data_IF_438032597892
#
_entry.id   IF_438032597892
#
_cell.length_a   1.000
_cell.length_b   1.000
_cell.length_c   1.000
_cell.angle_alpha   90.00
_cell.angle_beta   90.00
_cell.angle_gamma   90.00
#
_symmetry.space_group_name_H-M   'P 1'
#
loop_
_entity.id
_entity.type
_entity.pdbx_description
1 polymer ?
#
# COMPACT_ATOMS: atom_id res chain seq x y z
N UNK A 1 10.63 5.35 47.24
CA UNK A 1 9.92 5.73 46.19
C UNK A 1 9.97 5.30 44.67
N UNK A 2 9.16 4.31 44.51
CA UNK A 2 9.55 3.60 43.23
C UNK A 2 8.45 4.59 42.32
N UNK A 3 9.16 5.25 41.65
CA UNK A 3 8.98 5.84 40.39
C UNK A 3 8.35 4.81 39.42
N UNK A 4 7.24 5.05 38.94
CA UNK A 4 6.40 4.54 37.97
C UNK A 4 7.06 5.54 36.86
N UNK A 5 7.64 4.40 36.03
CA UNK A 5 8.11 5.26 34.86
C UNK A 5 6.60 5.29 33.57
N UNK A 6 5.39 5.90 33.28
CA UNK A 6 4.78 5.99 32.59
C UNK A 6 5.78 5.79 30.79
N UNK A 7 5.78 4.64 30.51
CA UNK A 7 6.81 4.16 29.03
C UNK A 7 5.27 5.25 28.45
N UNK A 8 5.92 6.43 27.84
CA UNK A 8 5.28 6.78 26.83
C UNK A 8 5.76 6.28 25.67
N UNK A 9 4.77 5.58 25.25
CA UNK A 9 5.63 4.98 23.39
C UNK A 9 5.70 6.25 22.69
N UNK A 10 7.12 6.18 22.44
CA UNK A 10 7.87 6.95 21.59
C UNK A 10 6.64 7.63 20.21
N UNK A 11 6.09 8.50 19.54
CA UNK A 11 5.20 8.26 18.38
C UNK A 11 6.49 7.46 17.26
N UNK A 12 5.63 7.12 16.16
CA UNK A 12 6.44 6.43 14.95
C UNK A 12 6.61 7.16 14.17
N UNK A 13 8.06 7.55 13.49
CA UNK A 13 8.08 8.43 12.67
C UNK A 13 7.15 7.86 11.57
N UNK A 14 6.73 8.59 10.69
CA UNK A 14 6.12 8.92 9.10
C UNK A 14 6.18 8.70 8.32
N UNK A 15 5.97 8.22 7.32
CA UNK A 15 6.61 8.41 5.87
C UNK A 15 6.90 9.90 5.19
N UNK A 16 5.98 10.33 5.57
CA UNK A 16 5.74 12.20 5.75
C UNK A 16 7.05 12.60 6.28
N UNK A 17 7.03 12.46 7.71
CA UNK A 17 8.43 12.86 8.01
C UNK A 17 9.92 12.29 7.48
N UNK A 18 9.59 11.08 6.94
CA UNK A 18 11.06 10.91 6.52
C UNK A 18 10.57 11.27 5.04
N UNK A 19 10.29 11.43 3.80
CA UNK A 19 10.35 12.49 2.84
C UNK A 19 10.55 13.54 3.34
N UNK A 20 9.64 14.75 3.89
CA UNK A 20 10.05 15.97 4.54
C UNK A 20 11.52 15.94 4.96
N UNK A 21 12.54 15.17 5.69
CA UNK A 21 13.62 14.45 6.38
C UNK A 21 14.44 14.81 5.01
N UNK A 22 13.77 13.71 4.13
CA UNK A 22 15.46 13.82 2.92
C UNK A 22 15.15 15.02 1.92
N UNK A 23 13.65 15.80 1.51
CA UNK A 23 14.00 16.72 0.88
C UNK A 23 15.04 18.13 1.24
N UNK A 24 14.74 18.20 2.93
CA UNK A 24 15.57 19.17 3.25
C UNK A 24 17.29 18.58 3.15
N UNK A 25 17.34 17.60 3.59
CA UNK A 25 19.04 17.30 3.38
C UNK A 25 19.31 17.13 2.05
N UNK A 26 18.56 17.24 1.13
CA UNK A 26 18.83 17.03 -0.30
C UNK A 26 19.15 18.51 -0.37
N UNK A 27 18.37 19.06 -0.53
CA UNK A 27 18.12 21.07 -0.59
C UNK A 27 19.75 21.70 0.27
N UNK A 28 19.82 21.44 1.28
CA UNK A 28 21.39 21.99 1.97
C UNK A 28 22.44 21.37 1.26
N UNK A 29 22.24 20.05 0.79
CA UNK A 29 23.35 19.23 0.26
C UNK A 29 23.97 19.89 -0.97
N UNK A 30 22.68 20.53 -1.73
CA UNK A 30 22.72 21.03 -3.03
C UNK A 30 23.15 22.56 -2.84
N UNK A 31 23.21 23.22 -1.50
CA UNK A 31 23.08 24.64 -0.94
C UNK A 31 24.86 24.33 -0.65
N UNK A 32 25.65 23.23 -0.47
CA UNK A 32 26.51 22.58 -0.33
C UNK A 32 26.99 22.66 1.67
N UNK A 33 26.24 22.75 2.19
CA UNK A 33 26.17 23.15 3.70
C UNK A 33 26.66 21.60 4.03
N UNK A 34 27.77 21.69 5.24
CA UNK A 34 28.50 20.47 6.05
C UNK A 34 27.25 19.76 6.12
N UNK A 35 27.38 17.97 5.95
CA UNK A 35 26.40 16.94 6.26
C UNK A 35 25.98 17.11 7.81
N UNK A 36 26.81 17.18 8.77
CA UNK A 36 26.75 17.28 9.87
C UNK A 36 26.15 18.79 10.47
N UNK A 37 26.09 19.57 9.84
CA UNK A 37 25.29 20.76 10.30
C UNK A 37 23.65 20.71 9.57
N UNK A 38 23.68 20.28 8.26
CA UNK A 38 22.50 19.77 7.96
C UNK A 38 21.57 18.94 8.81
N UNK A 39 21.95 18.16 9.36
CA UNK A 39 21.58 16.90 10.27
C UNK A 39 21.45 17.56 11.40
N UNK A 40 22.00 18.29 12.15
CA UNK A 40 21.85 19.44 13.10
C UNK A 40 20.81 19.95 13.17
N UNK A 41 20.22 21.01 12.40
CA UNK A 41 19.46 22.24 11.75
C UNK A 41 18.15 21.28 11.60
N UNK A 42 18.02 20.15 10.97
CA UNK A 42 17.22 19.13 10.48
C UNK A 42 16.38 18.64 11.77
N UNK A 43 17.02 18.14 12.64
CA UNK A 43 16.51 17.51 13.53
C UNK A 43 16.64 18.29 14.89
N UNK A 44 16.89 19.82 15.27
CA UNK A 44 16.56 20.78 16.10
C UNK A 44 14.83 20.97 15.56
N UNK A 45 15.03 21.19 13.97
CA UNK A 45 13.20 21.62 13.82
C UNK A 45 12.48 20.67 13.58
N UNK A 46 12.57 19.26 13.92
CA UNK A 46 11.85 18.36 13.59
C UNK A 46 11.06 18.51 14.71
N UNK A 47 9.63 18.08 14.60
CA UNK A 47 8.51 17.90 15.73
C UNK A 47 8.63 16.99 16.30
N UNK A 48 8.92 15.67 15.96
CA UNK A 48 9.01 14.52 16.19
C UNK A 48 10.43 14.05 16.95
N UNK A 49 10.23 13.86 18.43
CA UNK A 49 11.61 13.66 19.12
C UNK A 49 12.52 12.27 18.50
N UNK A 50 11.70 11.24 18.35
CA UNK A 50 11.96 10.59 17.88
C UNK A 50 13.04 10.47 16.62
N UNK A 51 12.61 10.88 15.85
CA UNK A 51 13.42 11.36 14.47
C UNK A 51 14.48 12.01 14.99
N UNK A 52 14.39 13.71 15.50
CA UNK A 52 15.32 14.28 15.82
C UNK A 52 16.73 13.19 16.79
N UNK A 53 16.39 12.69 17.44
CA UNK A 53 17.14 11.31 18.44
C UNK A 53 17.76 10.93 17.29
N UNK A 54 17.25 10.15 16.27
CA UNK A 54 18.09 8.87 15.16
C UNK A 54 18.77 10.40 14.23
N UNK A 55 18.34 11.44 13.95
CA UNK A 55 19.72 12.29 13.37
C UNK A 55 20.65 13.08 14.28
N UNK A 56 20.33 13.02 15.89
CA UNK A 56 21.77 13.06 16.37
C UNK A 56 22.53 11.98 16.26
N UNK A 57 22.28 10.93 16.31
CA UNK A 57 22.81 9.49 16.11
C UNK A 57 23.87 9.39 15.02
N UNK A 58 22.97 9.86 13.87
CA UNK A 58 23.41 9.79 12.45
C UNK A 58 24.47 11.06 12.25
N UNK A 59 24.33 12.06 12.60
CA UNK A 59 25.46 12.95 13.43
C UNK A 59 26.58 12.46 13.56
N UNK A 60 26.20 12.08 14.65
CA UNK A 60 27.55 11.81 16.03
C UNK A 60 28.49 10.68 14.67
N UNK A 61 27.81 9.32 14.22
CA UNK A 61 28.89 9.02 13.83
C UNK A 61 29.66 9.80 12.55
N UNK A 62 28.40 10.57 11.50
CA UNK A 62 29.44 11.34 10.58
C UNK A 62 30.80 12.31 11.33
N UNK A 63 30.48 12.45 12.62
CA UNK A 63 31.54 13.08 13.11
C UNK A 63 32.67 12.65 13.62
N UNK A 64 32.37 11.49 14.29
CA UNK A 64 33.20 9.98 14.07
C UNK A 64 34.04 9.90 13.21
N UNK A 65 34.04 10.11 11.37
CA UNK A 65 34.32 9.65 10.52
C UNK A 65 33.42 8.68 9.65
N UNK A 66 32.27 8.09 9.96
CA UNK A 66 31.84 7.06 9.30
C UNK A 66 31.00 7.80 7.75
N UNK A 67 30.99 6.96 7.22
CA UNK A 67 30.21 7.33 5.89
C UNK A 67 28.72 7.43 6.52
N UNK A 68 27.56 8.05 5.59
CA UNK A 68 26.23 8.35 5.87
C UNK A 68 25.76 7.13 5.78
N UNK A 69 25.96 6.31 4.19
CA UNK A 69 25.55 5.15 4.42
C UNK A 69 25.12 4.06 5.46
N UNK A 70 26.59 4.40 6.10
CA UNK A 70 26.45 2.98 7.85
C UNK A 70 26.40 3.11 8.48
N UNK A 71 26.24 5.08 8.76
CA UNK A 71 25.37 5.23 9.75
C UNK A 71 24.07 5.34 9.53
N UNK A 72 23.49 5.15 8.44
CA UNK A 72 21.95 4.89 8.03
C UNK A 72 21.62 3.44 8.17
N UNK A 73 22.49 2.50 8.23
CA UNK A 73 22.18 0.89 8.56
C UNK A 73 21.85 0.87 9.63
N UNK A 74 21.93 1.84 11.21
CA UNK A 74 21.66 1.25 12.16
C UNK A 74 20.19 1.59 12.26
N UNK A 75 19.41 2.13 11.22
CA UNK A 75 18.23 2.32 11.49
C UNK A 75 17.08 1.47 10.13
N UNK A 76 16.98 0.16 9.89
CA UNK A 76 16.76 -0.71 8.46
C UNK A 76 15.51 -0.06 8.99
N UNK A 77 14.49 -0.31 9.33
CA UNK A 77 13.25 0.25 9.55
C UNK A 77 12.84 1.68 8.90
N UNK A 78 13.54 2.59 9.13
CA UNK A 78 13.21 3.91 8.57
C UNK A 78 13.86 4.25 7.41
N UNK A 79 15.44 3.53 6.94
CA UNK A 79 16.10 3.52 5.50
C UNK A 79 15.90 2.35 5.33
N UNK A 80 15.33 2.49 4.04
CA UNK A 80 14.77 0.28 3.26
C UNK A 80 16.55 0.99 2.60
N UNK A 81 16.41 -0.37 2.00
CA UNK A 81 17.76 -1.19 1.31
C UNK A 81 17.91 -0.04 -0.19
N UNK A 82 16.65 0.74 -0.60
CA UNK A 82 16.91 1.46 -1.87
C UNK A 82 17.98 2.43 -1.02
N UNK A 83 17.48 3.24 0.14
CA UNK A 83 17.97 4.75 0.20
C UNK A 83 19.11 4.48 0.77
N UNK A 84 19.85 3.12 1.25
CA UNK A 84 20.88 3.29 1.52
C UNK A 84 21.79 3.06 0.83
N UNK A 85 21.22 2.02 -0.37
CA UNK A 85 21.96 2.07 -1.73
C UNK A 85 22.43 3.09 -2.27
N UNK A 86 21.57 3.90 -2.69
CA UNK A 86 21.55 5.20 -3.51
C UNK A 86 22.57 6.31 -2.43
N UNK A 87 22.63 6.71 -1.06
CA UNK A 87 23.24 7.30 -0.41
C UNK A 87 24.60 6.72 -0.69
N UNK A 88 25.05 5.36 -0.40
CA UNK A 88 26.30 4.45 -0.57
C UNK A 88 26.36 5.10 -1.77
N UNK A 89 26.04 5.02 -2.92
CA UNK A 89 26.08 5.41 -4.16
C UNK A 89 26.99 6.61 -4.50
N UNK A 90 25.57 7.74 -3.80
CA UNK A 90 26.27 8.86 -3.85
C UNK A 90 27.55 9.58 -3.16
N UNK A 91 27.92 8.57 -2.50
CA UNK A 91 29.05 9.06 -1.12
C UNK A 91 30.88 8.63 -1.89
N UNK A 92 30.25 7.52 -2.70
CA UNK A 92 31.29 6.30 -3.67
C UNK A 92 31.60 7.40 -4.95
N UNK A 93 30.76 7.81 -5.36
CA UNK A 93 30.94 8.84 -6.52
C UNK A 93 31.37 10.59 -6.14
N UNK A 94 30.92 10.84 -5.34
CA UNK A 94 30.97 12.41 -4.98
C UNK A 94 29.49 13.32 -5.48
N UNK A 95 28.54 12.17 -5.79
CA UNK A 95 27.41 12.81 -6.26
C UNK A 95 26.81 12.95 -5.30
N UNK A 96 26.87 13.38 -3.94
CA UNK A 96 25.51 13.01 -3.39
C UNK A 96 24.56 14.07 -2.96
N UNK A 97 24.47 15.36 -3.04
CA UNK A 97 23.59 16.04 -3.27
C UNK A 97 22.51 15.87 -4.84
N UNK A 98 23.03 15.38 -5.65
CA UNK A 98 22.56 14.71 -7.06
C UNK A 98 21.53 13.82 -6.87
N UNK A 99 22.21 12.37 -6.29
CA UNK A 99 21.55 11.43 -5.63
C UNK A 99 20.21 11.44 -4.22
N UNK A 100 20.24 12.52 -3.65
CA UNK A 100 19.98 13.02 -2.54
C UNK A 100 18.52 13.63 -3.08
N UNK A 101 18.61 14.57 -4.14
CA UNK A 101 17.42 15.44 -4.33
C UNK A 101 16.44 14.14 -5.35
N UNK A 102 16.72 12.95 -6.29
CA UNK A 102 16.24 11.96 -6.87
C UNK A 102 16.02 11.43 -5.72
N UNK A 103 16.30 10.89 -4.52
CA UNK A 103 15.54 10.29 -3.48
C UNK A 103 14.59 10.80 -2.94
N UNK A 104 14.70 12.44 -3.05
CA UNK A 104 13.78 13.19 -2.55
C UNK A 104 12.48 12.97 -3.33
N UNK A 105 12.65 13.46 -4.72
CA UNK A 105 11.75 13.33 -5.70
C UNK A 105 11.21 11.74 -5.59
N UNK A 106 11.68 10.63 -5.60
CA UNK A 106 11.13 9.34 -5.65
C UNK A 106 9.90 9.38 -4.13
N UNK A 107 10.60 9.75 -3.34
CA UNK A 107 9.98 9.81 -1.97
C UNK A 107 8.60 10.55 -1.88
N UNK A 108 8.31 11.84 -2.68
CA UNK A 108 7.60 12.76 -2.53
C UNK A 108 6.72 12.45 -3.50
N UNK A 109 7.25 11.33 -5.06
CA UNK A 109 6.29 10.75 -6.18
C UNK A 109 5.39 10.11 -5.39
N UNK A 110 6.36 9.01 -4.01
CA UNK A 110 5.72 7.81 -3.94
C UNK A 110 4.51 8.20 -2.50
N UNK A 111 4.49 9.52 -1.98
CA UNK A 111 3.99 10.03 -1.15
C UNK A 111 2.40 10.71 -1.31
N UNK A 112 2.83 11.47 -2.92
CA UNK A 112 1.65 11.85 -3.38
C UNK A 112 0.79 10.80 -3.87
N UNK A 113 1.42 9.63 -4.25
CA UNK A 113 0.56 8.74 -4.67
C UNK A 113 -0.57 8.34 -3.57
N UNK A 114 0.03 7.83 -2.62
CA UNK A 114 -0.24 7.27 -1.31
C UNK A 114 -1.33 8.26 -0.88
N UNK A 115 -1.40 9.27 -0.51
CA UNK A 115 -2.06 10.37 -0.54
C UNK A 115 -3.25 10.35 -1.03
N UNK A 116 -3.25 10.76 -2.25
CA UNK A 116 -4.24 10.52 -3.70
C UNK A 116 -5.43 9.39 -2.94
N UNK A 117 -4.58 8.16 -3.13
CA UNK A 117 -5.16 6.94 -2.54
C UNK A 117 -6.09 7.08 -1.33
N UNK A 118 -5.32 8.03 -0.66
CA UNK A 118 -6.40 7.11 1.00
C UNK A 118 -7.57 8.44 0.65
N UNK A 119 -7.00 9.56 0.45
CA UNK A 119 -8.45 10.59 -0.07
C UNK A 119 -9.51 9.78 -1.23
N UNK A 120 -8.94 9.41 -1.92
CA UNK A 120 -9.90 8.86 -3.01
C UNK A 120 -10.76 7.95 -1.99
N UNK A 121 -10.19 7.05 -0.96
CA UNK A 121 -10.86 5.75 -0.27
C UNK A 121 -11.62 6.66 0.77
N UNK A 122 -11.35 8.07 1.31
CA UNK A 122 -12.44 8.56 2.76
C UNK A 122 -13.80 8.45 2.19
N UNK A 123 -14.27 8.75 0.92
CA UNK A 123 -15.90 9.21 0.72
C UNK A 123 -16.01 7.72 0.89
N UNK A 124 -15.76 6.72 0.04
CA UNK A 124 -16.58 5.15 -0.43
C UNK A 124 -16.38 4.47 0.94
N UNK A 125 -15.77 4.83 2.26
CA UNK A 125 -15.33 4.18 3.57
C UNK A 125 -16.49 4.89 4.28
N UNK A 126 -16.85 6.03 4.20
CA UNK A 126 -17.67 6.98 5.36
C UNK A 126 -18.98 6.61 4.51
N UNK A 127 -19.45 6.41 3.17
CA UNK A 127 -20.76 6.48 3.13
C UNK A 127 -21.22 4.72 3.62
N UNK A 128 -20.35 3.89 3.39
CA UNK A 128 -20.35 2.34 3.17
C UNK A 128 -20.73 2.18 4.76
N UNK A 129 -19.89 2.66 5.35
CA UNK A 129 -19.87 2.73 7.14
C UNK A 129 -21.51 3.33 7.51
N UNK A 130 -22.10 4.32 6.96
CA UNK A 130 -23.64 5.26 7.37
C UNK A 130 -24.29 4.16 6.58
N UNK A 131 -24.02 3.26 5.58
CA UNK A 131 -25.13 2.38 5.01
C UNK A 131 -25.10 1.41 5.46
N UNK A 132 -24.04 0.67 6.29
CA UNK A 132 -24.47 -0.55 7.14
C UNK A 132 -24.95 0.08 8.31
N UNK A 133 -24.33 0.63 9.12
CA UNK A 133 -25.29 1.71 9.72
C UNK A 133 -26.81 1.63 9.85
N UNK A 134 -27.29 1.87 8.57
CA UNK A 134 -28.58 1.93 8.30
C UNK A 134 -29.39 0.61 8.46
N UNK A 135 -28.62 -0.62 7.42
CA UNK A 135 -29.13 -1.47 7.43
C UNK A 135 -29.29 -2.56 8.65
N UNK A 136 -27.98 -2.36 10.05
CA UNK A 136 -28.40 -2.33 11.17
C UNK A 136 -28.93 -2.55 11.97
N UNK A 137 -29.26 -0.74 11.67
CA UNK A 137 -30.59 -0.05 12.63
C UNK A 137 -32.07 -0.57 11.47
N UNK A 138 -31.81 -0.44 11.17
CA UNK A 138 -33.44 -1.14 10.21
C UNK A 138 -33.74 -2.70 10.68
N UNK A 139 -32.70 -3.76 10.79
CA UNK A 139 -32.46 -5.01 10.99
C UNK A 139 -33.18 -4.97 12.30
N UNK A 140 -32.38 -4.39 13.31
CA UNK A 140 -32.36 -4.93 14.66
C UNK A 140 -33.37 -3.80 15.43
N UNK A 141 -34.06 -2.88 15.10
CA UNK A 141 -35.02 -1.60 15.89
C UNK A 141 -35.99 -1.88 15.05
N UNK A 142 -36.06 -1.90 14.06
CA UNK A 142 -37.56 -1.67 12.85
C UNK A 142 -38.31 -2.73 12.40
N UNK A 143 -37.37 -3.89 12.09
CA UNK A 143 -38.25 -4.88 11.80
C UNK A 143 -38.40 -5.80 12.83
N UNK A 144 -38.08 -6.44 14.27
CA UNK A 144 -38.81 -7.09 15.16
C UNK A 144 -40.02 -5.92 15.55
N UNK A 145 -39.86 -4.40 16.28
CA UNK A 145 -41.05 -3.94 16.49
C UNK A 145 -42.28 -4.23 15.24
N UNK A 146 -42.16 -3.98 14.34
CA UNK A 146 -42.95 -3.91 13.18
C UNK A 146 -43.96 -5.31 13.72
N UNK A 147 -43.27 -6.56 13.31
CA UNK A 147 -43.45 -8.00 13.94
C UNK A 147 -43.55 -8.29 15.22
N UNK A 148 -43.80 -7.83 16.06
CA UNK A 148 -44.21 -7.66 17.60
C UNK A 148 -45.79 -7.41 17.15
N UNK A 149 -46.12 -6.45 16.48
CA UNK A 149 -47.56 -6.06 16.42
C UNK A 149 -48.32 -7.22 15.63
N UNK A 150 -47.78 -8.08 14.50
CA UNK A 150 -48.52 -8.70 13.77
C UNK A 150 -48.51 -10.30 14.04
N UNK A 151 -47.34 -11.08 15.06
CA UNK A 151 -47.36 -11.50 16.02
C UNK A 151 -49.19 -11.73 16.56
N UNK A 152 -49.13 -10.51 17.43
CA UNK A 152 -50.16 -10.64 18.18
C UNK A 152 -51.87 -10.56 17.77
N UNK A 153 -51.73 -10.55 16.46
CA UNK A 153 -53.06 -10.53 15.43
C UNK A 153 -53.06 -12.67 14.48
N UNK A 154 -52.05 -13.13 14.96
CA UNK A 154 -52.29 -14.48 14.70
C UNK A 154 -52.51 -14.69 12.74
N UNK A 155 -51.85 -13.64 12.27
CA UNK A 155 -52.21 -14.35 10.41
C UNK A 155 -50.30 -14.98 10.68
N UNK A 156 -50.38 -15.34 9.15
CA UNK A 156 -49.39 -16.30 8.84
C UNK A 156 -48.55 -14.70 7.87
N UNK A 157 -47.48 -14.69 8.41
CA UNK A 157 -46.31 -13.71 7.79
C UNK A 157 -45.60 -14.50 6.45
N UNK A 158 -45.88 -13.21 5.57
CA UNK A 158 -45.41 -13.48 3.96
C UNK A 158 -44.15 -13.51 4.17
N UNK A 159 -43.50 -14.65 3.23
CA UNK A 159 -41.74 -15.08 2.83
C UNK A 159 -41.61 -14.35 2.91
N UNK A 160 -41.39 -13.12 2.16
CA UNK A 160 -40.50 -11.71 2.46
C UNK A 160 -39.60 -11.63 3.73
N UNK A 161 -41.10 -11.26 4.72
CA UNK A 161 -41.13 -10.92 6.34
C UNK A 161 -40.41 -12.05 6.81
N UNK A 162 -40.48 -13.41 6.60
CA UNK A 162 -39.77 -14.40 6.81
C UNK A 162 -38.31 -14.51 7.15
N UNK A 163 -37.74 -14.40 5.53
CA UNK A 163 -36.51 -14.45 5.25
C UNK A 163 -36.07 -12.88 6.00
N UNK A 164 -36.91 -11.59 5.73
CA UNK A 164 -36.16 -10.76 6.82
C UNK A 164 -36.07 -10.83 8.64
N UNK A 165 -37.23 -11.62 9.08
CA UNK A 165 -36.70 -11.94 10.37
C UNK A 165 -35.63 -12.70 10.91
N UNK A 166 -35.29 -13.69 9.97
CA UNK A 166 -34.37 -14.90 10.15
C UNK A 166 -33.32 -14.02 9.76
N UNK A 167 -33.37 -13.54 8.59
CA UNK A 167 -32.05 -12.37 8.79
C UNK A 167 -31.29 -11.52 10.12
N UNK A 168 -32.90 -10.70 10.55
CA UNK A 168 -32.40 -10.15 11.48
C UNK A 168 -32.31 -10.69 13.20
N UNK A 169 -33.08 -11.64 13.44
CA UNK A 169 -33.05 -12.93 14.50
C UNK A 169 -30.98 -13.66 14.26
N UNK A 170 -30.51 -13.82 13.30
CA UNK A 170 -29.25 -14.54 13.21
C UNK A 170 -28.49 -13.36 13.28
N UNK A 171 -29.02 -12.00 12.78
CA UNK A 171 -27.99 -11.06 13.09
C UNK A 171 -27.75 -10.60 14.77
N UNK A 172 -29.07 -10.62 15.11
CA UNK A 172 -29.07 -10.10 16.96
C UNK A 172 -28.35 -11.41 17.44
N UNK A 173 -28.85 -12.57 17.07
CA UNK A 173 -28.24 -13.53 17.89
C UNK A 173 -26.93 -14.01 17.90
N UNK A 174 -26.35 -13.99 16.65
CA UNK A 174 -25.23 -14.93 15.91
C UNK A 174 -24.17 -13.65 15.64
N UNK A 175 -24.30 -11.98 15.88
CA UNK A 175 -23.54 -11.25 15.58
C UNK A 175 -22.58 -11.08 16.00
N UNK A 176 -22.62 -10.75 17.77
CA UNK A 176 -21.23 -11.07 18.47
C UNK A 176 -20.43 -12.50 18.19
N UNK A 177 -21.03 -13.49 18.38
CA UNK A 177 -20.59 -14.57 17.74
C UNK A 177 -19.74 -14.82 16.68
N UNK A 178 -20.48 -14.07 15.18
CA UNK A 178 -20.01 -13.81 13.89
C UNK A 178 -18.37 -12.81 13.94
N UNK A 179 -18.68 -11.32 14.32
CA UNK A 179 -17.74 -10.54 14.74
C UNK A 179 -16.58 -11.30 15.44
N UNK A 180 -16.90 -12.12 15.98
CA UNK A 180 -15.93 -12.97 16.86
C UNK A 180 -15.02 -13.76 16.31
N UNK A 181 -15.55 -14.58 15.49
CA UNK A 181 -15.45 -16.04 14.56
C UNK A 181 -14.58 -15.31 13.38
N UNK A 182 -15.19 -14.27 12.85
CA UNK A 182 -14.10 -13.49 11.72
C UNK A 182 -13.22 -12.67 12.39
N UNK A 183 -13.12 -12.19 13.51
CA UNK A 183 -11.32 -11.83 13.97
C UNK A 183 -10.52 -13.05 14.77
N UNK A 184 -11.28 -14.18 14.99
CA UNK A 184 -10.30 -15.38 15.34
C UNK A 184 -9.92 -15.63 14.05
N UNK A 185 -10.28 -16.07 12.74
CA UNK A 185 -10.54 -16.32 11.39
C UNK A 185 -8.97 -15.15 11.13
N UNK A 186 -9.36 -13.61 10.85
CA UNK A 186 -8.42 -12.90 10.34
C UNK A 186 -6.77 -13.02 11.51
N UNK A 187 -7.27 -13.39 12.62
CA UNK A 187 -6.21 -13.49 13.46
C UNK A 187 -4.90 -14.95 12.69
N UNK A 188 -5.85 -15.89 12.70
CA UNK A 188 -5.31 -17.15 12.69
C UNK A 188 -4.65 -17.12 11.11
N UNK A 189 -5.52 -16.51 10.23
CA UNK A 189 -5.04 -16.32 8.82
C UNK A 189 -3.70 -15.01 8.82
N UNK A 190 -3.88 -14.25 9.80
CA UNK A 190 -2.19 -13.55 9.99
C UNK A 190 -1.50 -14.06 10.47
N UNK A 191 -1.54 -15.20 11.27
CA UNK A 191 -0.24 -16.40 12.27
C UNK A 191 -0.19 -17.01 11.00
N UNK A 192 -1.34 -17.30 10.54
CA UNK A 192 -0.82 -18.81 9.33
C UNK A 192 0.00 -17.99 8.03
N UNK A 193 0.25 -16.63 7.57
CA UNK A 193 0.82 -15.96 6.87
C UNK A 193 2.19 -15.56 7.61
N UNK A 194 2.33 -15.75 8.43
CA UNK A 194 3.62 -15.50 9.44
C UNK A 194 4.56 -16.37 8.92
N UNK A 195 4.33 -17.77 8.65
CA UNK A 195 4.87 -18.62 8.36
C UNK A 195 5.43 -18.63 7.26
N UNK A 196 6.56 -18.51 7.04
CA UNK A 196 7.80 -18.03 5.38
C UNK A 196 7.57 -18.89 4.28
N UNK A 197 6.97 -20.40 4.06
CA UNK A 197 6.03 -21.27 3.60
C UNK A 197 5.31 -20.71 2.59
N UNK A 198 4.18 -20.82 3.77
CA UNK A 198 2.35 -20.48 3.45
C UNK A 198 2.77 -18.69 2.81
N UNK A 199 3.55 -17.62 3.24
CA UNK A 199 3.21 -16.66 2.48
C UNK A 199 3.75 -16.52 1.15
N UNK A 200 4.74 -17.54 0.57
CA UNK A 200 5.38 -17.81 -0.84
C UNK A 200 3.83 -18.19 -1.71
N UNK A 201 3.41 -18.92 -0.83
CA UNK A 201 2.13 -19.68 -1.64
C UNK A 201 1.24 -18.94 -1.93
N UNK A 202 0.68 -18.13 -1.10
CA UNK A 202 -0.51 -17.21 -0.81
C UNK A 202 0.22 -16.06 -1.83
N UNK A 203 1.55 -15.54 -1.98
CA UNK A 203 1.67 -14.60 -3.23
C UNK A 203 1.95 -14.91 -4.39
N UNK A 204 1.80 -16.52 -4.34
CA UNK A 204 2.22 -17.01 -5.73
C UNK A 204 0.28 -16.83 -6.03
N UNK A 205 -0.79 -17.48 -5.50
CA UNK A 205 -1.93 -18.09 -5.42
C UNK A 205 -2.72 -16.84 -5.83
N UNK A 206 -2.18 -15.11 -5.39
CA UNK A 206 -2.23 -13.98 -5.80
C UNK A 206 -2.65 -13.46 -7.10
N UNK A 207 -1.41 -14.65 -7.89
CA UNK A 207 -1.27 -13.59 -9.08
C UNK A 207 -1.69 -14.52 -9.77
N UNK A 208 -2.29 -15.77 -9.69
CA UNK A 208 -2.95 -16.52 -10.22
C UNK A 208 -4.57 -16.04 -10.55
N UNK A 209 -5.14 -15.24 -9.21
CA UNK A 209 -6.57 -14.71 -9.23
C UNK A 209 -6.76 -13.32 -10.94
N UNK A 210 -7.72 -13.83 -11.63
CA UNK A 210 -7.42 -12.72 -12.81
C UNK A 210 -7.81 -11.68 -12.78
N UNK A 211 -8.15 -11.38 -11.41
CA UNK A 211 -8.31 -9.41 -11.10
C UNK A 211 -7.06 -8.49 -10.32
N UNK A 212 -7.05 -9.57 -9.75
CA UNK A 212 -5.65 -8.85 -8.73
C UNK A 212 -4.54 -9.01 -8.77
N UNK A 213 -4.54 -10.49 -9.74
CA UNK A 213 -2.59 -10.73 -10.22
C UNK A 213 -2.30 -9.99 -11.44
N UNK A 214 -3.04 -9.15 -12.08
CA UNK A 214 -2.62 -8.52 -13.51
C UNK A 214 -2.24 -7.20 -12.45
N UNK A 215 -2.95 -6.44 -11.40
CA UNK A 215 -2.92 -5.29 -10.53
C UNK A 215 -1.38 -5.67 -10.05
N UNK A 216 -1.33 -6.89 -9.32
CA UNK A 216 0.01 -6.73 -8.26
C UNK A 216 0.99 -6.90 -9.46
N UNK A 217 0.82 -7.40 -10.50
CA UNK A 217 2.70 -7.32 -11.64
C UNK A 217 2.45 -6.32 -12.11
N UNK A 218 1.08 -4.99 -12.65
CA UNK A 218 1.32 -4.08 -12.66
C UNK A 218 2.07 -2.79 -11.80
N UNK A 219 1.78 -3.21 -10.50
CA UNK A 219 2.26 -2.18 -9.14
C UNK A 219 3.94 -2.71 -9.28
N UNK A 220 4.04 -3.90 -9.60
CA UNK A 220 5.37 -4.20 -9.00
C UNK A 220 6.49 -4.18 -10.11
N UNK A 221 6.06 -4.63 -11.57
CA UNK A 221 6.87 -3.98 -12.85
C UNK A 221 6.98 -2.36 -12.62
N UNK A 222 6.47 -1.59 -12.38
CA UNK A 222 6.38 -0.32 -12.06
C UNK A 222 6.89 0.07 -11.03
N UNK A 223 7.26 -0.32 -10.14
CA UNK A 223 7.92 -0.33 -8.80
C UNK A 223 9.41 -0.43 -9.44
N UNK A 224 9.44 -1.83 -9.90
CA UNK A 224 11.23 -2.29 -10.14
C UNK A 224 11.49 -1.60 -11.35
N UNK A 225 11.20 -1.09 -12.32
CA UNK A 225 11.86 -0.64 -13.52
C UNK A 225 11.96 1.06 -12.45
N UNK A 226 11.19 1.92 -11.79
CA UNK A 226 11.25 2.99 -10.82
C UNK A 226 12.77 2.76 -10.46
N UNK A 227 12.97 1.87 -9.62
CA UNK A 227 14.02 2.29 -9.22
C UNK A 227 15.12 1.31 -9.43
N UNK A 228 15.01 0.81 -10.31
CA UNK A 228 16.23 0.21 -11.28
C UNK A 228 16.71 1.58 -12.04
N UNK A 229 15.97 2.47 -12.76
CA UNK A 229 16.06 3.53 -13.53
C UNK A 229 16.70 4.45 -12.61
N UNK A 230 16.60 4.74 -11.24
CA UNK A 230 16.97 5.92 -10.40
C UNK A 230 18.92 5.23 -9.89
N UNK A 231 19.09 4.18 -9.78
CA UNK A 231 19.55 3.04 -9.02
C UNK A 231 21.11 3.81 -10.39
N UNK A 232 20.45 3.60 -11.69
CA UNK A 232 21.41 3.07 -13.02
C UNK A 232 21.56 4.45 -13.46
N UNK A 233 20.45 5.87 -12.91
CA UNK A 233 21.39 6.92 -13.34
C UNK A 233 21.97 7.68 -12.38
N UNK A 234 22.23 6.76 -10.98
CA UNK A 234 23.06 7.07 -10.01
C UNK A 234 24.43 6.37 -10.01
N UNK A 235 24.55 5.73 -11.41
CA UNK A 235 26.12 5.50 -11.46
C UNK A 235 26.18 3.64 -10.82
N UNK A 236 24.79 3.36 -10.45
CA UNK A 236 25.02 1.91 -9.75
C UNK A 236 25.19 1.15 -11.30
N UNK A 237 26.04 -0.15 -11.01
CA UNK A 237 26.13 -1.07 -12.32
C UNK A 237 24.70 -2.03 -12.36
N UNK A 238 24.42 -2.25 -14.02
CA UNK A 238 22.97 -2.90 -14.04
C UNK A 238 22.65 -3.75 -13.27
N UNK A 239 23.57 -5.08 -12.94
CA UNK A 239 23.06 -6.47 -11.95
C UNK A 239 22.73 -5.95 -10.89
N UNK A 240 23.89 -5.06 -9.87
CA UNK A 240 23.47 -4.80 -8.23
C UNK A 240 22.13 -3.93 -8.42
N UNK A 241 22.21 -2.94 -9.38
CA UNK A 241 20.70 -2.13 -9.53
C UNK A 241 19.56 -3.45 -10.03
N UNK A 242 19.54 -4.76 -10.66
CA UNK A 242 18.72 -5.17 -10.58
C UNK A 242 18.09 -6.26 -9.54
N UNK A 243 19.41 -6.56 -8.97
CA UNK A 243 19.49 -7.26 -7.64
C UNK A 243 18.90 -6.08 -6.77
N UNK A 244 19.13 -4.78 -6.90
CA UNK A 244 18.55 -4.32 -5.35
C UNK A 244 16.92 -3.84 -5.43
N UNK A 245 16.49 -3.71 -6.55
CA UNK A 245 15.33 -2.90 -7.26
C UNK A 245 14.50 -4.61 -7.04
N UNK A 246 14.88 -5.62 -6.96
CA UNK A 246 14.36 -6.88 -6.89
C UNK A 246 14.03 -6.68 -5.33
N UNK A 247 14.78 -6.93 -4.35
CA UNK A 247 15.01 -6.65 -2.69
C UNK A 247 14.07 -5.43 -2.21
N UNK A 248 13.38 -4.49 -3.03
CA UNK A 248 12.48 -3.58 -3.12
C UNK A 248 11.07 -3.74 -2.92
N UNK A 249 10.94 -4.80 -3.26
CA UNK A 249 9.58 -5.58 -4.00
C UNK A 249 8.68 -6.67 -2.41
N UNK A 250 7.61 -6.39 -2.62
CA UNK A 250 6.78 -7.03 -1.52
C UNK A 250 6.64 -8.69 -2.12
N UNK A 251 6.20 -9.02 -3.10
CA UNK A 251 5.75 -10.35 -3.24
C UNK A 251 7.01 -10.98 -3.73
N UNK A 252 7.31 -12.19 -3.06
CA UNK A 252 8.38 -13.48 -2.94
C UNK A 252 8.33 -13.87 -4.25
N UNK A 253 7.27 -14.25 -4.90
CA UNK A 253 7.20 -14.80 -6.18
C UNK A 253 7.76 -13.89 -7.10
N UNK A 254 7.68 -12.98 -7.18
CA UNK A 254 7.88 -11.68 -8.08
C UNK A 254 9.39 -11.17 -7.88
N UNK A 255 9.80 -11.41 -6.93
CA UNK A 255 11.17 -11.28 -6.18
C UNK A 255 11.71 -12.34 -6.58
N UNK A 256 11.40 -13.54 -7.15
CA UNK A 256 12.32 -14.83 -6.82
C UNK A 256 12.12 -14.83 -9.07
N UNK A 257 11.15 -14.43 -9.54
CA UNK A 257 11.40 -14.06 -10.83
C UNK A 257 12.19 -13.55 -11.35
N UNK A 258 12.19 -12.22 -10.93
CA UNK A 258 13.32 -11.24 -11.11
C UNK A 258 14.67 -11.66 -10.95
N UNK A 259 14.34 -11.56 -9.75
CA UNK A 259 16.00 -12.73 -9.44
C UNK A 259 16.81 -13.77 -10.37
N UNK A 260 15.79 -14.73 -10.89
CA UNK A 260 16.22 -15.22 -12.38
C UNK A 260 16.61 -14.60 -13.22
N UNK A 261 15.43 -13.32 -13.85
CA UNK A 261 16.04 -12.54 -14.89
C UNK A 261 17.42 -12.14 -14.45
N UNK A 262 17.95 -11.24 -13.35
CA UNK A 262 19.05 -10.80 -13.30
C UNK A 262 20.36 -11.68 -13.56
N UNK A 263 19.86 -13.21 -13.14
CA UNK A 263 21.20 -14.07 -12.81
C UNK A 263 20.95 -14.84 -14.76
N UNK A 264 20.07 -14.58 -15.62
CA UNK A 264 20.20 -14.44 -17.01
C UNK A 264 20.84 -13.45 -17.93
N UNK A 265 20.57 -12.30 -17.19
CA UNK A 265 21.71 -11.15 -17.74
C UNK A 265 22.89 -11.40 -17.12
N UNK A 266 23.02 -11.52 -16.11
CA UNK A 266 24.55 -11.93 -15.52
C UNK A 266 25.36 -13.15 -16.84
N UNK A 267 24.45 -13.70 -17.61
CA UNK A 267 25.22 -15.06 -18.48
C UNK A 267 25.24 -14.56 -20.04
N UNK A 268 24.32 -12.84 -20.00
CA UNK A 268 24.98 -12.33 -21.01
C UNK A 268 23.43 -12.05 -21.90
N UNK A 269 22.11 -12.58 -21.28
CA UNK A 269 21.06 -12.38 -21.65
C UNK A 269 20.64 -11.24 -22.11
N UNK A 270 20.07 -10.37 -23.18
CA UNK A 270 19.60 -9.29 -22.99
C UNK A 270 18.27 -8.86 -22.32
N UNK A 271 18.41 -7.36 -21.56
CA UNK A 271 17.38 -7.16 -20.48
C UNK A 271 15.92 -7.66 -21.05
N UNK A 272 15.51 -6.86 -21.83
CA UNK A 272 14.36 -6.82 -22.33
C UNK A 272 13.66 -8.64 -22.37
N UNK A 273 14.35 -9.75 -22.87
CA UNK A 273 14.20 -10.90 -22.96
C UNK A 273 14.21 -11.72 -21.80
N UNK A 274 15.24 -11.31 -20.91
CA UNK A 274 15.02 -11.64 -19.20
C UNK A 274 14.12 -11.38 -18.52
N UNK A 275 13.11 -10.12 -18.92
CA UNK A 275 11.97 -9.17 -17.87
C UNK A 275 11.39 -10.50 -18.68
N UNK A 276 10.87 -10.42 -19.84
CA UNK A 276 9.96 -11.15 -20.78
C UNK A 276 9.28 -12.27 -20.32
N UNK A 277 10.34 -13.13 -19.95
CA UNK A 277 10.45 -14.53 -19.59
C UNK A 277 9.58 -14.62 -18.00
N UNK A 278 9.75 -13.24 -17.29
CA UNK A 278 9.13 -13.44 -16.04
C UNK A 278 7.54 -13.56 -15.97
N UNK A 279 7.02 -13.06 -17.02
CA UNK A 279 5.76 -12.41 -17.23
C UNK A 279 4.97 -11.69 -16.17
N UNK A 280 5.82 -10.45 -15.73
CA UNK A 280 5.29 -9.66 -14.80
C UNK A 280 4.79 -8.58 -15.49
N UNK A 281 5.91 -8.07 -16.74
CA UNK A 281 5.72 -6.76 -17.18
C UNK A 281 4.67 -6.77 -18.76
N UNK A 282 4.06 -5.46 -19.01
CA UNK A 282 2.99 -5.27 -19.81
C UNK A 282 4.13 -4.71 -21.09
N UNK A 283 3.04 -5.01 -22.35
CA UNK A 283 3.62 -5.34 -23.37
C UNK A 283 4.77 -4.01 -23.41
N UNK A 284 4.03 -2.87 -23.39
CA UNK A 284 4.08 -1.77 -23.47
C UNK A 284 5.92 -1.00 -22.97
N UNK A 285 5.70 -1.66 -21.20
CA UNK A 285 7.06 -1.96 -20.62
C UNK A 285 8.33 -2.35 -21.21
N UNK A 286 7.96 -3.51 -21.98
CA UNK A 286 9.00 -4.32 -22.58
C UNK A 286 9.34 -4.13 -23.78
N UNK A 287 8.64 -3.22 -24.38
CA UNK A 287 9.01 -2.46 -25.81
C UNK A 287 9.87 -1.27 -25.17
N UNK A 288 9.77 -0.45 -24.66
CA UNK A 288 10.57 0.80 -23.93
C UNK A 288 11.66 -0.19 -23.16
N UNK A 289 11.82 -0.99 -22.27
CA UNK A 289 13.17 -1.41 -22.50
C UNK A 289 13.88 -1.89 -23.35
N UNK A 290 13.22 -2.54 -23.94
CA UNK A 290 14.08 -3.36 -25.62
C UNK A 290 14.09 -1.85 -26.47
N UNK A 291 13.51 -0.80 -26.37
CA UNK A 291 13.88 0.54 -27.30
C UNK A 291 14.80 0.81 -26.70
N UNK A 292 15.19 1.25 -24.82
CA UNK A 292 16.08 1.51 -24.70
C UNK A 292 17.52 0.85 -24.54
N UNK A 293 17.20 -0.17 -24.71
CA UNK A 293 18.64 -1.32 -24.46
C UNK A 293 19.07 -0.79 -25.50
N UNK A 294 18.28 -1.36 -26.69
CA UNK A 294 19.39 -0.55 -28.27
C UNK A 294 19.70 0.74 -28.89
N UNK A 295 19.13 1.75 -27.71
CA UNK A 295 19.27 3.03 -28.18
C UNK A 295 20.34 3.69 -26.84
N UNK A 296 20.78 3.01 -26.07
CA UNK A 296 21.85 3.14 -25.29
C UNK A 296 21.47 4.28 -24.24
N UNK A 297 19.90 4.49 -24.50
CA UNK A 297 18.76 5.57 -23.30
C UNK A 297 18.32 4.45 -22.41
N UNK A 298 18.79 3.59 -21.56
CA UNK A 298 18.30 2.47 -20.78
C UNK A 298 17.00 3.29 -19.72
N UNK A 299 18.04 3.57 -19.37
CA UNK A 299 17.60 4.63 -17.40
C UNK A 299 16.46 5.39 -18.06
N UNK A 300 16.67 6.43 -18.82
CA UNK A 300 15.57 6.97 -19.42
C UNK A 300 14.25 6.56 -19.79
N UNK A 301 14.63 5.55 -20.63
CA UNK A 301 13.08 4.89 -21.52
C UNK A 301 12.18 3.80 -20.22
N UNK A 302 13.05 3.06 -18.90
CA UNK A 302 12.66 3.02 -17.85
C UNK A 302 11.76 3.83 -17.28
N UNK A 303 12.55 4.75 -16.88
CA UNK A 303 11.26 6.07 -15.92
C UNK A 303 10.21 6.29 -16.69
N UNK A 304 10.16 6.58 -17.92
CA UNK A 304 8.83 6.53 -18.75
C UNK A 304 7.99 5.32 -18.86
N UNK A 305 8.90 4.84 -18.63
CA UNK A 305 7.43 3.15 -18.51
C UNK A 305 7.15 2.77 -17.34
N UNK A 306 7.93 3.54 -16.26
CA UNK A 306 7.19 3.41 -14.86
C UNK A 306 6.02 4.32 -14.64
N UNK A 307 5.87 5.80 -15.41
CA UNK A 307 5.49 6.86 -15.19
C UNK A 307 4.24 6.47 -15.81
N UNK A 308 4.37 5.74 -17.34
CA UNK A 308 2.89 5.38 -17.84
C UNK A 308 2.49 4.36 -16.81
N UNK A 309 2.67 3.41 -16.03
CA UNK A 309 1.95 2.74 -15.98
C UNK A 309 1.04 3.02 -14.57
N UNK A 310 2.00 3.71 -13.90
CA UNK A 310 1.87 4.62 -12.55
C UNK A 310 0.39 5.45 -13.21
N UNK A 311 0.63 6.00 -14.09
CA UNK A 311 -0.88 6.64 -14.52
C UNK A 311 -1.50 5.68 -14.81
N UNK A 312 -1.47 4.59 -15.57
CA UNK A 312 -2.72 3.78 -15.97
C UNK A 312 -3.36 3.20 -14.63
N UNK A 313 -2.45 2.79 -13.68
CA UNK A 313 -2.79 2.40 -12.55
C UNK A 313 -3.47 3.61 -11.63
N UNK A 314 -3.19 4.78 -11.27
CA UNK A 314 -4.44 5.23 -10.60
C UNK A 314 -5.37 6.13 -12.29
N UNK A 315 -5.77 6.09 -12.69
CA UNK A 315 -7.02 6.08 -13.90
C UNK A 315 -7.41 4.62 -13.58
N UNK A 316 -7.18 3.89 -13.62
CA UNK A 316 -7.89 2.62 -13.19
C UNK A 316 -8.56 2.60 -11.50
N UNK A 317 -7.74 2.85 -11.18
CA UNK A 317 -8.47 3.00 -9.08
C UNK A 317 -9.34 4.09 -9.42
N UNK A 318 -9.16 4.80 -10.21
CA UNK A 318 -10.34 6.01 -10.11
C UNK A 318 -11.50 5.54 -10.88
N UNK A 319 -11.46 5.08 -11.76
CA UNK A 319 -12.75 4.13 -12.55
C UNK A 319 -13.49 3.64 -11.70
N UNK A 320 -12.89 2.19 -10.95
CA UNK A 320 -13.25 1.55 -10.24
C UNK A 320 -13.99 2.08 -8.60
N UNK A 321 -13.45 3.13 -8.29
CA UNK A 321 -13.93 4.07 -7.15
C UNK A 321 -15.24 4.81 -7.69
N UNK A 322 -15.17 5.61 -8.97
CA UNK A 322 -16.11 6.11 -9.30
C UNK A 322 -17.44 5.33 -9.90
N UNK A 323 -17.09 3.87 -10.15
CA UNK A 323 -18.67 3.23 -9.96
C UNK A 323 -18.69 2.57 -8.80
N UNK A 324 -17.89 2.29 -7.95
CA UNK A 324 -18.53 1.53 -6.51
C UNK A 324 -19.43 2.71 -5.85
N UNK A 325 -19.44 4.14 -6.15
CA UNK A 325 -20.32 4.52 -5.33
C UNK A 325 -22.13 4.58 -6.08
N UNK A 326 -22.43 4.56 -7.06
CA UNK A 326 -23.52 4.19 -8.10
C UNK A 326 -24.20 2.77 -7.71
N UNK A 327 -23.24 1.62 -7.96
CA UNK A 327 -23.26 0.56 -6.86
C UNK A 327 -23.88 0.50 -5.66
N UNK A 328 -22.96 0.91 -4.85
CA UNK A 328 -23.36 0.97 -3.61
C UNK A 328 -25.02 1.48 -2.85
N UNK A 329 -25.11 2.71 -3.74
CA UNK A 329 -26.22 3.84 -3.85
C UNK A 329 -27.74 2.90 -4.41
N UNK A 330 -27.16 2.10 -5.48
CA UNK A 330 -28.18 0.95 -6.02
C UNK A 330 -28.03 -0.10 -5.20
N UNK A 331 -27.48 -0.13 -4.52
CA UNK A 331 -27.38 -1.70 -3.61
C UNK A 331 -28.41 -1.37 -2.21
N UNK A 332 -28.07 -0.10 -2.08
CA UNK A 332 -28.69 0.38 -0.73
C UNK A 332 -30.32 0.67 -0.94
N UNK A 333 -30.51 1.19 -1.91
CA UNK A 333 -31.86 1.66 -2.56
C UNK A 333 -32.69 0.20 -2.70
N UNK A 334 -32.09 -0.82 -3.26
CA UNK A 334 -33.00 -2.33 -3.59
C UNK A 334 -32.58 -2.89 -2.14
N UNK A 335 -31.77 -2.54 -1.01
CA UNK A 335 -32.29 -3.31 0.16
C UNK A 335 -33.19 -2.55 0.67
N UNK A 336 -33.38 -0.98 0.62
CA UNK A 336 -34.66 -0.34 1.49
C UNK A 336 -36.00 -0.78 0.92
N UNK A 337 -35.73 -0.92 -0.44
CA UNK A 337 -37.05 -0.89 -1.43
C UNK A 337 -37.25 -2.52 -0.75
N UNK A 338 -36.70 -3.55 -0.93
CA UNK A 338 -36.94 -4.82 -0.32
C UNK A 338 -37.82 -4.96 1.08
N UNK A 339 -37.46 -4.21 2.23
CA UNK A 339 -37.70 -3.68 3.31
C UNK A 339 -39.55 -3.22 3.05
N UNK A 340 -39.39 -2.04 2.35
CA UNK A 340 -40.41 -1.62 2.48
C UNK A 340 -41.13 -2.27 1.64
N UNK A 341 -41.18 -2.97 0.42
CA UNK A 341 -42.11 -3.79 -0.28
C UNK A 341 -42.27 -5.14 1.24
N UNK A 342 -41.31 -5.90 1.41
CA UNK A 342 -42.28 -6.49 2.69
C UNK A 342 -42.81 -5.87 3.90
N UNK A 343 -42.56 -5.23 3.88
CA UNK A 343 -43.64 -4.24 4.82
C UNK A 343 -44.97 -3.83 4.44
N UNK A 344 -45.30 -3.49 2.83
CA UNK A 344 -46.57 -3.01 2.35
C UNK A 344 -47.21 -4.26 1.98
N UNK A 345 -46.79 -5.43 1.90
CA UNK A 345 -47.57 -6.63 1.09
C UNK A 345 -47.95 -7.52 3.04
N UNK A 346 -46.98 -7.03 3.54
CA UNK A 346 -47.75 -7.38 5.59
C UNK A 346 -48.95 -6.84 5.50
N UNK A 347 -49.19 -5.30 5.34
CA UNK A 347 -50.00 -4.00 5.51
C UNK A 347 -51.90 -4.89 4.91
N UNK A 348 -51.07 -4.97 3.71
CA UNK A 348 -52.23 -5.52 2.86
C UNK A 348 -53.18 -6.44 2.58
N UNK A 349 -52.36 -7.53 3.37
CA UNK A 349 -52.96 -9.06 3.82
C UNK A 349 -53.37 -8.50 5.12
N UNK A 350 -53.93 -7.83 5.55
CA UNK A 350 -54.69 -7.33 7.05
C UNK A 350 -55.70 -6.02 6.52
N UNK A 351 -56.22 -6.01 5.13
CA UNK A 351 -57.57 -5.29 4.87
C UNK A 351 -58.09 -6.27 4.31
N UNK A 352 -57.72 -7.59 3.70
CA UNK A 352 -58.54 -8.80 3.38
C UNK A 352 -58.77 -9.72 4.48
#
# INVERSE_FOLDING_TARGET
QKSSGVKTRRPRISHSELTLFTRQLATLSAAALPLEESLAVIGQQSSNKRLGDVLNQVRSAILEGHPLSDALQHFPTLFDSLYRTLVKAGEKSGLLAPVLEKLADYNENRQKIRSKLIQSLIYPCMLTTVAIGVVIILLTAVVPKITEQFVHMKQQLPLSTRILLGLSDTLQRTGPTLLATVFIVAVGFWLWLKRGNNRHRFHAMLLRVALIGPLICAINSARYLRTLSILQSSGVPLLDGMNLSTESLNNLEIRQRLANAAENVRQGNSIHLSLEQTAIFPPMMLYMVASGEKSGQLGTLMVRAADNQETLQQNRIALTLSIFEPALIITMALIVLFIVVSYSNLFFNLTQ
#
